data_IF_358414994800
#
_entry.id   IF_358414994800
#
_cell.length_a   1.000
_cell.length_b   1.000
_cell.length_c   1.000
_cell.angle_alpha   90.00
_cell.angle_beta   90.00
_cell.angle_gamma   90.00
#
_symmetry.space_group_name_H-M   'P 1'
#
loop_
_entity.id
_entity.type
_entity.pdbx_description
1 polymer ?
#
# COMPACT_ATOMS: atom_id res chain seq x y z
N UNK A 1 11.45 -10.80 31.87
CA UNK A 1 10.60 -10.00 31.16
C UNK A 1 9.24 -10.22 30.94
N UNK A 2 8.47 -9.37 31.36
CA UNK A 2 7.11 -10.06 32.13
C UNK A 2 5.94 -9.09 30.56
N UNK A 3 5.61 -9.60 29.34
CA UNK A 3 4.39 -9.52 28.59
C UNK A 3 3.64 -8.93 28.94
N UNK A 4 3.13 -7.39 27.98
CA UNK A 4 1.59 -7.35 28.48
C UNK A 4 0.82 -7.58 27.78
N UNK A 5 -0.40 -8.08 27.86
CA UNK A 5 -1.68 -7.89 26.89
C UNK A 5 -2.49 -7.07 26.69
N UNK A 6 -1.90 -6.02 25.85
CA UNK A 6 -2.99 -5.42 25.26
C UNK A 6 -3.64 -4.86 23.97
N UNK A 7 -4.04 -4.24 23.37
CA UNK A 7 -4.58 -3.97 22.47
C UNK A 7 -4.02 -3.27 21.48
N UNK A 8 -3.30 -3.82 19.89
CA UNK A 8 -2.37 -3.10 19.45
C UNK A 8 -3.19 -1.74 18.58
N UNK A 9 -3.67 -0.85 19.52
CA UNK A 9 -4.79 0.09 18.53
C UNK A 9 -4.26 1.42 19.13
N UNK A 10 -3.95 2.38 18.39
CA UNK A 10 -3.72 3.55 18.63
C UNK A 10 -5.09 4.83 19.06
N UNK A 11 -5.04 5.27 20.71
CA UNK A 11 -6.02 4.89 21.07
C UNK A 11 -5.70 7.16 20.92
N UNK A 12 -4.59 7.46 19.98
CA UNK A 12 -4.42 8.81 19.71
C UNK A 12 -4.81 9.22 18.68
N UNK A 13 -6.82 9.00 18.15
CA UNK A 13 -6.58 9.36 16.46
C UNK A 13 -7.52 10.28 16.28
N UNK A 14 -7.37 11.07 15.16
CA UNK A 14 -8.25 12.39 14.90
C UNK A 14 -9.37 11.89 14.00
N UNK A 15 -10.78 12.27 14.46
CA UNK A 15 -11.73 12.23 14.00
C UNK A 15 -11.90 12.88 12.52
N UNK A 16 -11.94 11.91 11.53
CA UNK A 16 -11.69 12.56 10.40
C UNK A 16 -12.85 13.67 9.74
N UNK A 17 -14.23 13.85 10.25
CA UNK A 17 -15.32 14.31 10.30
C UNK A 17 -15.08 15.77 10.82
N UNK A 18 -13.80 16.07 11.47
CA UNK A 18 -14.07 17.39 12.26
C UNK A 18 -12.51 17.73 11.29
N UNK A 19 -11.95 16.91 10.41
CA UNK A 19 -10.59 18.20 10.04
C UNK A 19 -10.65 18.22 8.45
N UNK A 20 -12.14 17.22 8.11
CA UNK A 20 -11.97 17.64 6.64
C UNK A 20 -12.78 19.13 5.41
N UNK A 21 -11.80 19.47 4.78
CA UNK A 21 -11.34 18.82 4.00
C UNK A 21 -9.98 18.56 4.45
N UNK A 22 -8.76 17.71 4.05
CA UNK A 22 -7.19 17.23 4.27
C UNK A 22 -6.90 18.40 3.14
N UNK A 23 -5.89 18.80 3.83
CA UNK A 23 -4.70 19.89 2.89
C UNK A 23 -3.74 18.48 2.59
N UNK A 24 -3.12 17.65 2.69
CA UNK A 24 -2.77 16.57 2.55
C UNK A 24 -2.81 15.15 3.14
N UNK A 25 -2.83 14.38 2.44
CA UNK A 25 -3.15 12.81 3.04
C UNK A 25 -2.41 12.63 4.48
N UNK A 26 -3.03 11.50 5.14
CA UNK A 26 -2.33 10.61 6.65
C UNK A 26 -1.54 9.92 6.17
N UNK A 27 -1.94 8.94 4.89
CA UNK A 27 -1.40 7.91 4.60
C UNK A 27 -0.77 7.90 3.21
N UNK A 28 -0.38 7.29 2.71
CA UNK A 28 0.11 7.37 1.28
C UNK A 28 0.35 5.64 1.52
N UNK A 29 -0.36 4.79 0.27
CA UNK A 29 0.26 3.36 -0.18
C UNK A 29 0.75 3.50 -1.41
N UNK A 30 2.25 2.76 -1.54
CA UNK A 30 2.79 2.56 -2.53
C UNK A 30 2.97 0.97 -2.93
N UNK A 31 2.61 0.47 -3.99
CA UNK A 31 2.62 -0.45 -4.61
C UNK A 31 3.88 -0.46 -5.26
N UNK A 32 4.75 -1.12 -4.70
CA UNK A 32 5.92 -0.95 -5.05
C UNK A 32 6.49 -2.49 -6.13
N UNK A 33 5.02 -3.49 -6.25
CA UNK A 33 5.25 -4.70 -6.64
C UNK A 33 3.48 -4.92 -6.80
N UNK A 34 3.22 -6.06 -7.41
CA UNK A 34 2.41 -6.76 -7.91
C UNK A 34 2.88 -8.50 -7.38
N UNK A 35 4.37 -8.64 -7.57
CA UNK A 35 4.44 -9.99 -7.33
C UNK A 35 4.31 -10.30 -5.69
N UNK A 36 3.78 -12.01 -5.39
CA UNK A 36 3.27 -12.37 -4.18
C UNK A 36 3.70 -13.92 -4.04
N UNK A 37 4.89 -14.25 -2.87
CA UNK A 37 4.76 -15.35 -2.94
C UNK A 37 3.91 -16.75 -2.18
N UNK A 38 2.76 -15.55 -2.03
CA UNK A 38 1.49 -16.21 -1.13
C UNK A 38 0.36 -16.99 -2.82
N UNK A 39 -0.49 -17.66 -2.72
CA UNK A 39 -1.90 -17.59 -3.28
C UNK A 39 -2.95 -18.03 -2.69
N UNK A 40 -3.12 -17.06 -1.88
CA UNK A 40 -4.62 -17.09 -0.99
C UNK A 40 -5.71 -17.41 -1.60
N UNK A 41 -6.95 -17.79 -1.67
CA UNK A 41 -7.67 -18.63 -1.99
C UNK A 41 -8.48 -17.15 -2.25
N UNK A 42 -8.70 -16.24 -1.77
CA UNK A 42 -9.97 -14.97 -1.90
C UNK A 42 -8.69 -13.96 -2.49
N UNK A 43 -7.42 -13.79 -2.90
CA UNK A 43 -6.22 -12.65 -3.65
C UNK A 43 -7.00 -12.79 -4.95
N UNK A 44 -7.22 -11.65 -5.36
CA UNK A 44 -7.12 -10.98 -6.90
C UNK A 44 -6.26 -11.81 -7.63
N UNK A 45 -4.67 -11.25 -6.82
CA UNK A 45 -3.55 -11.92 -7.39
C UNK A 45 -3.32 -13.36 -7.80
N UNK A 46 -4.30 -13.91 -6.84
CA UNK A 46 -4.28 -15.67 -7.25
C UNK A 46 -4.05 -16.06 -9.08
N UNK A 47 -5.28 -14.99 -9.33
CA UNK A 47 -6.46 -15.35 -10.57
C UNK A 47 -4.86 -15.02 -11.56
N UNK A 48 -3.62 -14.83 -11.47
CA UNK A 48 -2.86 -13.93 -12.66
C UNK A 48 -2.37 -14.71 -13.31
N UNK A 49 -3.13 -16.48 -13.22
CA UNK A 49 -1.87 -17.78 -14.35
C UNK A 49 -3.98 -18.09 -14.56
N UNK A 50 -4.49 -17.57 -14.59
CA UNK A 50 -6.14 -18.16 -14.68
C UNK A 50 -6.46 -17.26 -15.95
N UNK A 51 -6.85 -18.26 -17.13
CA UNK A 51 -7.78 -17.41 -18.28
C UNK A 51 -9.19 -17.00 -17.87
N UNK A 52 -9.70 -15.65 -18.62
CA UNK A 52 -10.77 -14.87 -17.91
C UNK A 52 -10.78 -14.85 -16.33
N UNK A 53 -9.56 -14.87 -15.68
CA UNK A 53 -9.20 -14.59 -14.12
C UNK A 53 -9.30 -12.83 -13.59
N UNK A 54 -9.85 -12.65 -12.92
CA UNK A 54 -10.15 -11.71 -12.39
C UNK A 54 -9.36 -10.53 -12.49
N UNK A 55 -7.66 -10.99 -12.85
CA UNK A 55 -6.89 -9.87 -13.27
C UNK A 55 -6.67 -9.43 -14.75
N UNK A 56 -7.25 -10.68 -15.54
CA UNK A 56 -7.33 -10.15 -16.68
C UNK A 56 -8.54 -9.49 -16.95
N UNK A 57 -9.93 -9.34 -16.49
CA UNK A 57 -10.71 -8.76 -16.12
C UNK A 57 -10.79 -7.73 -16.12
N UNK A 58 -10.22 -6.67 -15.21
CA UNK A 58 -9.50 -6.08 -14.46
C UNK A 58 -8.33 -5.08 -15.49
N UNK A 59 -7.67 -5.68 -16.46
CA UNK A 59 -6.65 -5.35 -17.56
C UNK A 59 -5.22 -5.10 -16.64
N UNK A 60 -5.47 -6.01 -15.18
CA UNK A 60 -3.95 -5.64 -14.27
C UNK A 60 -2.84 -6.81 -14.65
N UNK A 61 -1.98 -6.23 -14.56
CA UNK A 61 -0.51 -6.96 -14.46
C UNK A 61 0.18 -7.16 -13.39
N UNK A 62 1.38 -8.15 -13.45
CA UNK A 62 1.89 -8.59 -12.29
C UNK A 62 3.09 -7.90 -12.93
N UNK A 63 3.83 -6.82 -12.03
CA UNK A 63 4.88 -6.16 -12.33
C UNK A 63 5.38 -5.59 -10.96
N UNK A 64 6.99 -4.96 -10.85
CA UNK A 64 7.24 -4.54 -10.27
C UNK A 64 7.27 -2.82 -11.07
N UNK A 65 7.27 -2.14 -9.45
CA UNK A 65 7.32 -0.40 -10.23
C UNK A 65 8.99 0.22 -10.96
N UNK A 66 8.65 0.62 -12.16
CA UNK A 66 9.40 1.40 -12.68
C UNK A 66 10.32 1.66 -11.61
N UNK A 67 12.00 1.61 -11.50
CA UNK A 67 12.84 1.87 -10.63
C UNK A 67 12.62 3.91 -10.97
N UNK A 68 12.51 4.05 -11.77
CA UNK A 68 12.47 5.98 -12.05
C UNK A 68 11.19 6.29 -11.50
N UNK A 69 10.13 5.51 -11.21
CA UNK A 69 8.84 6.22 -10.41
C UNK A 69 9.46 6.49 -8.90
N UNK A 70 10.54 5.44 -8.25
CA UNK A 70 10.47 5.93 -7.04
C UNK A 70 10.80 7.52 -6.74
N UNK A 71 11.49 7.98 -7.12
CA UNK A 71 12.50 8.98 -6.88
C UNK A 71 11.21 10.61 -6.79
N UNK A 72 10.70 9.83 -8.21
CA UNK A 72 9.23 11.35 -8.65
C UNK A 72 8.55 10.97 -7.85
N UNK A 73 7.93 10.15 -6.92
CA UNK A 73 6.99 9.85 -5.71
C UNK A 73 7.58 10.50 -4.39
N UNK A 74 8.90 9.76 -4.46
CA UNK A 74 9.42 10.48 -2.96
C UNK A 74 9.48 12.70 -2.63
N UNK A 75 9.81 12.69 -3.97
CA UNK A 75 9.98 14.34 -4.39
C UNK A 75 8.68 14.70 -4.24
N UNK A 76 7.58 14.56 -4.72
CA UNK A 76 6.35 14.71 -4.83
C UNK A 76 5.75 15.01 -3.35
N UNK A 77 6.18 13.96 -2.87
CA UNK A 77 6.03 13.48 -1.21
C UNK A 77 6.45 14.84 -0.19
N UNK A 78 7.63 15.85 -0.62
CA UNK A 78 8.20 16.31 -0.11
C UNK A 78 7.67 17.46 -0.06
N UNK A 79 6.54 17.26 -1.27
CA UNK A 79 6.14 19.22 -1.27
C UNK A 79 4.97 19.29 -0.32
N UNK A 80 4.28 18.68 0.22
CA UNK A 80 3.66 18.49 1.23
C UNK A 80 4.19 19.14 2.74
N UNK A 81 3.66 20.56 2.73
CA UNK A 81 4.34 21.62 4.27
C UNK A 81 4.81 20.37 5.60
N UNK A 82 3.98 19.40 5.89
CA UNK A 82 4.08 18.96 7.35
C UNK A 82 4.45 17.58 7.07
N UNK A 83 4.92 17.21 5.76
CA UNK A 83 5.29 15.84 5.22
C UNK A 83 3.90 15.21 5.66
N UNK A 84 4.26 13.39 5.09
CA UNK A 84 3.38 12.15 5.16
C UNK A 84 3.82 11.98 6.75
N UNK A 85 2.61 11.23 7.45
CA UNK A 85 2.41 11.02 8.77
C UNK A 85 2.83 9.15 8.57
N UNK A 86 2.71 8.64 7.47
CA UNK A 86 2.81 7.57 7.30
C UNK A 86 2.96 7.10 5.75
N UNK A 87 4.14 6.16 5.61
CA UNK A 87 4.03 5.61 4.11
C UNK A 87 3.82 4.41 4.09
N UNK A 88 3.62 3.66 3.72
CA UNK A 88 2.98 1.97 3.25
C UNK A 88 3.81 1.28 2.02
N UNK A 89 4.54 0.47 2.34
CA UNK A 89 4.48 -0.55 0.67
C UNK A 89 3.39 -1.45 1.22
N UNK A 90 2.48 -1.63 -0.11
CA UNK A 90 1.76 -2.42 0.06
C UNK A 90 0.54 -2.06 -0.62
N UNK A 91 -0.42 -3.32 -1.66
CA UNK A 91 -1.35 -3.36 -2.62
C UNK A 91 -1.67 -4.52 -3.30
N UNK A 92 -1.43 -4.71 -4.37
CA UNK A 92 -2.18 -6.24 -4.73
C UNK A 92 -0.47 -6.86 -5.10
N UNK A 93 0.47 -7.27 -3.89
CA UNK A 93 1.45 -7.68 -3.61
C UNK A 93 1.86 -7.62 -2.50
N UNK A 94 3.35 -8.93 -2.60
CA UNK A 94 4.16 -8.77 -1.32
C UNK A 94 5.29 -7.62 -1.61
N UNK A 95 5.47 -6.52 -0.70
CA UNK A 95 6.36 -6.11 -0.81
C UNK A 95 7.66 -6.52 -1.31
N UNK A 96 7.82 -7.37 0.31
CA UNK A 96 9.59 -7.97 -0.02
C UNK A 96 9.98 -8.78 -0.82
N UNK A 97 9.04 -8.84 -2.69
CA UNK A 97 9.15 -9.62 -3.57
C UNK A 97 9.45 -8.49 -4.85
N UNK A 98 9.72 -7.41 -4.00
CA UNK A 98 10.51 -5.67 -4.91
C UNK A 98 12.30 -5.93 -4.44
N UNK A 99 13.05 -6.17 -5.50
CA UNK A 99 14.49 -6.38 -5.47
C UNK A 99 15.48 -4.69 -5.46
#
# INVERSE_FOLDING_TARGET
MNAEIKANVDHKRTPLAEVIPLAYPFTVYIEATRYCNLRCFYCLISTQDEENGAMQQLGLKVQHMDPAWFPKVVDNLRQFPQGIKRIVFSGLGEPLMNP
#
